data_IF_882716426093
#
_entry.id   IF_882716426093
#
_cell.length_a   1.000
_cell.length_b   1.000
_cell.length_c   1.000
_cell.angle_alpha   90.00
_cell.angle_beta   90.00
_cell.angle_gamma   90.00
#
_symmetry.space_group_name_H-M   'P 1'
#
loop_
_entity.id
_entity.type
_entity.pdbx_description
1 polymer ?
#
# COMPACT_ATOMS: atom_id res chain seq x y z
N UNK A 1 19.64 -27.35 37.31
CA UNK A 1 19.39 -26.09 36.64
C UNK A 1 19.87 -25.58 35.20
N UNK A 2 20.47 -26.64 34.30
CA UNK A 2 20.67 -26.04 32.58
C UNK A 2 20.02 -26.81 31.93
N UNK A 3 18.70 -27.47 32.11
CA UNK A 3 17.69 -27.89 31.22
C UNK A 3 16.78 -26.77 31.14
N UNK A 4 17.04 -25.80 31.87
CA UNK A 4 15.69 -24.41 31.63
C UNK A 4 16.11 -23.46 30.38
N UNK A 5 16.99 -22.94 30.89
CA UNK A 5 18.06 -22.08 29.83
C UNK A 5 18.02 -22.21 28.13
N UNK A 6 18.49 -23.47 28.50
CA UNK A 6 18.38 -24.40 26.80
C UNK A 6 17.40 -24.36 26.02
N UNK A 7 16.07 -24.53 26.53
CA UNK A 7 14.27 -24.40 26.38
C UNK A 7 14.03 -23.09 26.29
N UNK A 8 15.19 -22.04 26.81
CA UNK A 8 14.06 -20.71 26.62
C UNK A 8 15.37 -19.91 25.16
N UNK A 9 16.52 -20.59 25.15
CA UNK A 9 17.41 -20.04 23.63
C UNK A 9 16.89 -20.47 22.43
N UNK A 10 16.27 -22.20 22.74
CA UNK A 10 15.34 -22.88 21.74
C UNK A 10 14.13 -22.26 21.33
N UNK A 11 13.69 -21.66 22.15
CA UNK A 11 12.48 -20.88 21.99
C UNK A 11 12.72 -19.74 21.35
N UNK A 12 13.64 -18.43 21.69
CA UNK A 12 14.00 -17.33 21.38
C UNK A 12 14.40 -17.68 19.72
N UNK A 13 15.06 -18.48 19.54
CA UNK A 13 15.70 -19.07 18.26
C UNK A 13 14.73 -19.87 17.09
N UNK A 14 13.71 -20.57 17.55
CA UNK A 14 12.26 -21.03 17.32
C UNK A 14 11.48 -19.27 16.74
N UNK A 15 11.99 -18.68 17.54
CA UNK A 15 10.85 -17.37 17.02
C UNK A 15 11.14 -16.96 16.10
N UNK A 16 12.22 -16.36 15.72
CA UNK A 16 13.35 -16.01 14.81
C UNK A 16 12.77 -16.51 13.51
N UNK A 17 13.35 -18.10 13.62
CA UNK A 17 12.86 -18.77 12.54
C UNK A 17 11.59 -18.92 12.13
N UNK A 18 10.56 -18.34 12.78
CA UNK A 18 9.44 -18.39 12.18
C UNK A 18 9.09 -17.37 11.42
N UNK A 19 9.93 -16.23 11.77
CA UNK A 19 9.37 -14.68 11.14
C UNK A 19 9.81 -15.49 9.16
N UNK A 20 10.60 -16.18 9.19
CA UNK A 20 11.01 -16.27 7.76
C UNK A 20 10.02 -17.43 7.46
N UNK A 21 9.71 -18.43 8.27
CA UNK A 21 8.40 -19.42 7.67
C UNK A 21 7.37 -19.46 8.64
N UNK A 22 6.26 -18.73 8.01
CA UNK A 22 5.28 -18.70 9.29
C UNK A 22 4.56 -20.64 9.23
N UNK A 23 3.73 -21.05 9.80
CA UNK A 23 3.33 -22.42 9.48
C UNK A 23 1.96 -22.29 9.26
N UNK A 24 2.14 -23.02 8.11
CA UNK A 24 0.81 -23.64 7.24
C UNK A 24 -0.49 -24.10 7.97
N UNK A 25 -0.58 -23.76 8.76
CA UNK A 25 -2.07 -24.53 9.52
C UNK A 25 -2.68 -23.30 10.47
N UNK A 26 -3.91 -23.05 10.21
CA UNK A 26 -5.06 -21.95 10.91
C UNK A 26 -4.49 -22.53 12.45
N UNK A 27 -4.61 -23.26 12.89
CA UNK A 27 -5.01 -24.14 14.24
C UNK A 27 -3.45 -23.56 14.75
N UNK A 28 -2.59 -24.07 14.44
CA UNK A 28 -0.90 -23.74 15.25
C UNK A 28 -0.67 -22.31 15.02
N UNK A 29 -1.19 -21.39 14.22
CA UNK A 29 -1.28 -20.23 13.67
C UNK A 29 -1.95 -19.48 14.86
N UNK A 30 -3.56 -20.17 15.53
CA UNK A 30 -4.13 -19.11 15.91
C UNK A 30 -3.68 -19.49 17.24
N UNK A 31 -2.76 -20.90 18.15
CA UNK A 31 -2.23 -21.18 19.18
C UNK A 31 -1.04 -20.67 19.32
N UNK A 32 -0.19 -20.04 18.27
CA UNK A 32 0.41 -19.12 18.33
C UNK A 32 0.65 -17.92 18.55
N UNK A 33 -0.68 -16.91 17.96
CA UNK A 33 -0.72 -15.99 17.66
C UNK A 33 -1.89 -15.20 19.16
N UNK A 34 -2.44 -16.69 19.69
CA UNK A 34 -2.92 -16.53 20.93
C UNK A 34 -1.83 -16.62 22.72
N UNK A 35 -0.93 -17.05 22.10
CA UNK A 35 0.34 -17.17 23.20
C UNK A 35 1.41 -16.14 23.25
N UNK A 36 1.81 -15.79 21.83
CA UNK A 36 3.52 -15.20 21.67
C UNK A 36 2.50 -13.61 21.18
N UNK A 37 2.70 -12.36 22.03
CA UNK A 37 2.87 -11.41 21.59
C UNK A 37 4.15 -11.20 20.66
N UNK A 38 3.89 -11.11 19.01
CA UNK A 38 4.98 -11.11 18.17
C UNK A 38 5.75 -9.77 18.19
N UNK A 39 5.97 -9.07 19.82
CA UNK A 39 6.79 -7.54 19.97
C UNK A 39 7.67 -7.96 20.43
N UNK A 40 8.93 -7.25 19.64
CA UNK A 40 10.48 -7.36 20.88
C UNK A 40 9.58 -6.60 21.85
N UNK A 41 10.14 -7.69 23.47
CA UNK A 41 10.02 -7.31 24.57
C UNK A 41 10.18 -5.43 24.95
N UNK A 42 9.61 -4.71 24.91
CA UNK A 42 9.11 -3.44 25.32
C UNK A 42 8.40 -2.30 24.22
N UNK A 43 8.48 -3.04 23.15
CA UNK A 43 8.29 -2.52 21.81
C UNK A 43 6.97 -1.82 21.67
N UNK A 44 6.19 -0.13 21.76
CA UNK A 44 4.74 0.26 21.85
C UNK A 44 3.87 -0.73 20.73
N UNK A 45 2.41 -0.36 21.25
CA UNK A 45 1.46 -1.16 20.36
C UNK A 45 1.37 -0.42 18.86
N UNK A 46 1.68 -0.85 17.73
CA UNK A 46 1.56 -0.63 16.39
C UNK A 46 0.36 -1.63 15.55
N UNK A 47 0.39 -1.10 14.51
CA UNK A 47 -0.67 -1.16 14.02
C UNK A 47 0.36 -2.91 12.86
N UNK A 48 -1.30 -3.38 12.29
CA UNK A 48 -0.18 -4.96 11.55
C UNK A 48 -0.93 -4.18 9.74
N UNK A 49 0.46 -4.39 9.24
CA UNK A 49 0.35 -4.24 7.94
C UNK A 49 0.35 -5.36 7.01
N UNK A 50 -0.83 -5.54 5.98
CA UNK A 50 -0.65 -6.36 5.10
C UNK A 50 -0.31 -5.43 3.64
N UNK A 51 1.03 -5.85 2.72
CA UNK A 51 1.04 -5.65 1.29
C UNK A 51 1.11 -6.74 0.19
N UNK A 52 -0.28 -6.43 -0.62
CA UNK A 52 -0.51 -7.70 -1.33
C UNK A 52 -0.24 -7.69 -2.69
N UNK A 53 1.21 -8.11 -3.13
CA UNK A 53 1.59 -7.92 -4.74
C UNK A 53 3.19 -7.51 -4.17
N UNK A 54 3.48 -7.66 -2.60
CA UNK A 54 5.11 -7.61 -2.17
C UNK A 54 6.34 -7.62 -3.11
N UNK A 55 6.36 -8.86 -3.85
CA UNK A 55 7.82 -8.93 -4.72
C UNK A 55 7.74 -8.32 -6.11
N UNK A 56 6.55 -7.40 -6.60
CA UNK A 56 5.94 -6.37 -7.70
C UNK A 56 7.53 -5.16 -7.22
N UNK A 57 7.48 -4.72 -8.41
CA UNK A 57 8.41 -3.33 -8.71
C UNK A 57 7.61 -2.11 -7.78
N UNK A 58 6.83 -1.87 -7.03
CA UNK A 58 5.94 -1.20 -6.36
C UNK A 58 5.97 -1.85 -4.90
N UNK A 59 5.79 -3.28 -4.86
CA UNK A 59 5.65 -3.58 -3.64
C UNK A 59 6.98 -3.91 -2.70
N UNK A 60 7.82 -3.94 -3.43
CA UNK A 60 9.37 -4.23 -2.67
C UNK A 60 9.94 -2.82 -2.56
N UNK A 61 10.11 -1.57 -3.05
CA UNK A 61 10.00 -0.30 -2.41
C UNK A 61 9.44 -0.16 -1.40
N UNK A 62 8.05 -0.34 -1.24
CA UNK A 62 6.92 0.15 -0.55
C UNK A 62 6.79 -0.85 0.84
N UNK A 63 7.10 -2.43 0.75
CA UNK A 63 7.86 -3.13 2.22
C UNK A 63 8.81 -2.76 2.84
N UNK A 64 9.52 -1.77 2.07
CA UNK A 64 10.65 -1.09 2.67
C UNK A 64 10.54 -0.35 3.23
N UNK A 65 9.60 0.80 2.88
CA UNK A 65 9.39 2.03 3.49
C UNK A 65 7.79 1.65 4.48
N UNK A 66 7.61 0.40 4.82
CA UNK A 66 6.50 -0.12 5.57
C UNK A 66 7.44 -0.33 6.69
N UNK A 67 8.45 -1.13 6.53
CA UNK A 67 9.04 -1.90 7.50
C UNK A 67 9.87 -0.68 8.19
N UNK A 68 10.42 0.43 7.88
CA UNK A 68 11.05 1.67 8.40
C UNK A 68 9.67 2.38 9.16
N UNK A 69 8.45 2.41 8.91
CA UNK A 69 7.80 3.22 9.50
C UNK A 69 7.32 2.55 10.85
N UNK A 70 7.56 3.67 11.97
CA UNK A 70 8.07 3.18 13.31
C UNK A 70 6.06 2.70 13.78
N UNK A 71 5.08 3.00 13.38
CA UNK A 71 3.40 2.87 13.48
C UNK A 71 3.10 1.39 13.06
N UNK A 72 4.70 0.57 12.33
CA UNK A 72 4.25 -0.52 11.95
C UNK A 72 4.67 -1.37 13.08
N UNK A 73 4.09 -2.85 13.77
CA UNK A 73 4.23 -3.87 14.33
C UNK A 73 4.44 -4.74 14.05
N UNK A 74 3.53 -5.37 12.59
CA UNK A 74 4.06 -6.45 12.09
C UNK A 74 3.56 -6.15 10.41
N UNK A 75 4.55 -6.56 9.92
CA UNK A 75 4.76 -6.72 8.12
C UNK A 75 4.35 -7.81 7.53
N UNK A 76 2.62 -7.83 7.00
CA UNK A 76 2.94 -9.37 6.46
C UNK A 76 3.24 -8.97 4.82
N UNK A 77 4.33 -9.49 4.19
CA UNK A 77 4.39 -9.81 2.78
C UNK A 77 3.64 -10.57 2.39
N UNK A 78 2.61 -10.61 0.72
CA UNK A 78 1.88 -11.73 0.19
C UNK A 78 2.55 -11.06 -1.25
N UNK A 79 2.94 -12.32 -2.17
CA UNK A 79 3.24 -12.47 -3.01
C UNK A 79 2.72 -14.19 -4.23
N UNK A 80 2.41 -14.15 -5.03
CA UNK A 80 2.53 -15.43 -6.06
C UNK A 80 3.80 -15.90 -5.99
N UNK A 81 4.84 -14.92 -6.25
CA UNK A 81 6.53 -15.02 -6.40
C UNK A 81 7.02 -14.92 -5.62
N UNK A 82 8.40 -15.27 -5.49
CA UNK A 82 9.90 -14.55 -4.90
C UNK A 82 9.30 -14.07 -3.36
N UNK A 83 8.38 -13.78 -2.96
CA UNK A 83 7.97 -13.22 -1.27
C UNK A 83 8.77 -13.87 0.12
N UNK A 84 9.73 -15.10 0.22
CA UNK A 84 10.28 -15.31 0.66
C UNK A 84 11.86 -14.72 0.78
N UNK A 85 12.35 -14.62 -0.37
CA UNK A 85 13.22 -14.13 -0.49
C UNK A 85 13.40 -12.54 -0.40
N UNK A 86 12.04 -11.56 -0.58
CA UNK A 86 11.63 -10.13 -0.62
C UNK A 86 11.66 -9.78 1.32
N UNK A 87 11.04 -11.39 2.05
CA UNK A 87 10.35 -11.42 3.36
C UNK A 87 11.97 -11.24 4.05
N UNK A 88 13.12 -12.43 3.76
CA UNK A 88 14.59 -12.87 4.06
C UNK A 88 14.82 -11.55 4.57
N UNK A 89 15.19 -10.43 2.73
CA UNK A 89 15.98 -9.67 3.13
C UNK A 89 15.30 -8.19 4.04
N UNK A 90 14.26 -7.86 3.68
CA UNK A 90 13.63 -7.25 4.84
C UNK A 90 13.62 -7.39 6.17
N UNK A 91 13.98 -8.36 6.61
CA UNK A 91 14.00 -8.97 7.85
C UNK A 91 15.40 -8.42 8.46
N UNK A 92 16.42 -8.10 7.96
CA UNK A 92 17.69 -7.92 8.42
C UNK A 92 17.68 -6.48 8.73
N UNK A 93 16.51 -5.55 8.19
CA UNK A 93 16.23 -4.14 8.95
C UNK A 93 16.12 -4.04 10.47
N UNK A 94 17.32 -3.24 10.99
CA UNK A 94 17.02 -3.05 12.71
C UNK A 94 15.89 -2.60 13.02
N UNK A 95 14.65 -2.53 12.82
CA UNK A 95 13.47 -1.25 12.77
C UNK A 95 12.23 -2.25 13.83
N UNK A 96 11.43 -1.58 14.37
CA UNK A 96 10.45 -2.42 15.21
C UNK A 96 9.54 -3.20 14.86
N UNK A 97 9.73 -2.66 13.04
CA UNK A 97 8.21 -3.63 12.46
C UNK A 97 8.48 -5.39 12.57
N UNK A 98 7.87 -6.33 12.66
CA UNK A 98 8.14 -7.81 12.68
C UNK A 98 7.85 -8.01 11.06
N UNK A 99 8.53 -8.99 10.61
CA UNK A 99 8.25 -9.07 8.90
C UNK A 99 7.73 -10.60 8.76
N UNK A 100 6.59 -11.14 8.04
CA UNK A 100 6.68 -12.29 7.66
C UNK A 100 6.16 -12.27 6.33
N UNK A 101 6.83 -13.37 5.61
CA UNK A 101 6.53 -13.68 4.23
C UNK A 101 5.33 -14.91 3.86
N UNK A 102 4.16 -14.50 2.48
CA UNK A 102 3.47 -15.62 2.16
C UNK A 102 3.52 -15.71 0.98
N UNK A 103 3.27 -17.13 0.58
CA UNK A 103 3.60 -17.58 -0.95
C UNK A 103 2.47 -18.18 -1.65
N UNK A 104 1.84 -17.69 -2.51
CA UNK A 104 1.20 -18.19 -3.15
C UNK A 104 -0.55 -18.36 -2.78
N UNK A 105 -1.31 -18.80 -3.18
CA UNK A 105 -3.12 -18.54 -2.94
C UNK A 105 -3.24 -19.36 -1.77
N UNK A 106 -2.58 -20.31 -1.19
CA UNK A 106 -2.82 -21.37 -0.20
C UNK A 106 -2.22 -20.65 1.42
N UNK A 107 -1.65 -19.33 1.05
CA UNK A 107 -0.93 -18.68 2.24
C UNK A 107 -1.58 -17.21 2.43
N UNK A 108 -2.62 -17.03 1.11
CA UNK A 108 -3.38 -15.04 1.43
C UNK A 108 -4.20 -15.49 2.34
N UNK A 109 -4.91 -15.89 3.15
CA UNK A 109 -5.76 -15.86 4.63
C UNK A 109 -5.23 -16.07 5.54
N UNK A 110 -3.61 -16.89 5.84
CA UNK A 110 -3.11 -16.75 6.96
C UNK A 110 -2.35 -15.09 6.83
N UNK A 111 -2.02 -14.37 5.50
CA UNK A 111 -1.57 -13.01 5.19
C UNK A 111 -2.49 -11.82 5.68
N UNK A 112 -3.79 -12.21 5.75
CA UNK A 112 -5.10 -11.33 6.02
C UNK A 112 -5.09 -11.57 7.02
N UNK A 113 -5.08 -12.04 8.17
CA UNK A 113 -5.60 -12.21 9.60
C UNK A 113 -5.45 -11.27 10.59
N UNK A 114 -6.38 -11.16 10.81
CA UNK A 114 -6.40 -9.85 12.02
C UNK A 114 -5.41 -8.19 11.53
N UNK A 115 -5.41 -8.13 10.04
CA UNK A 115 -4.60 -7.28 9.47
C UNK A 115 -5.94 -5.51 9.82
N UNK A 116 -5.08 -4.70 10.07
CA UNK A 116 -5.29 -3.16 10.80
C UNK A 116 -5.84 -2.67 9.38
N UNK A 117 -4.59 -2.56 8.34
CA UNK A 117 -4.43 -2.02 7.12
C UNK A 117 -3.99 -2.99 5.51
N UNK A 118 -4.82 -3.01 4.85
CA UNK A 118 -4.03 -4.00 3.69
C UNK A 118 -3.88 -2.86 2.73
N UNK A 119 -2.78 -2.97 1.90
CA UNK A 119 -2.05 -2.73 0.40
C UNK A 119 -2.21 -3.04 -0.57
N UNK A 120 -2.74 -2.94 -1.55
CA UNK A 120 -2.86 -4.03 -3.03
C UNK A 120 -2.35 -2.93 -3.87
N UNK A 121 -0.62 -3.21 -3.92
CA UNK A 121 0.25 -3.17 -5.02
C UNK A 121 -0.05 -4.00 -6.38
N UNK A 122 -0.70 -4.95 -6.07
CA UNK A 122 -0.71 -6.31 -6.90
C UNK A 122 -1.67 -6.00 -8.12
N UNK A 123 -0.32 -6.56 -9.16
CA UNK A 123 -1.36 -5.94 -10.41
C UNK A 123 -0.08 -5.60 -11.59
N UNK A 124 -0.52 -6.62 -12.86
CA UNK A 124 0.66 -6.44 -13.97
C UNK A 124 0.84 -5.16 -14.67
N UNK A 125 2.49 -4.21 -15.03
CA UNK A 125 2.38 -3.34 -15.74
C UNK A 125 1.71 -3.76 -17.00
N UNK A 126 1.40 -2.30 -17.42
CA UNK A 126 1.03 -1.83 -19.15
C UNK A 126 2.45 -3.24 -20.04
N UNK A 127 2.53 -4.06 -20.74
CA UNK A 127 3.46 -4.37 -21.69
C UNK A 127 3.32 -4.04 -22.99
N UNK A 128 3.67 -3.36 -23.80
CA UNK A 128 4.33 -3.76 -25.17
C UNK A 128 3.06 -4.58 -25.71
N UNK A 129 2.50 -4.04 -26.46
CA UNK A 129 1.13 -5.22 -27.17
C UNK A 129 -0.16 -5.39 -26.62
N UNK A 130 0.01 -5.26 -25.28
CA UNK A 130 -1.09 -4.88 -24.24
C UNK A 130 -2.37 -4.06 -24.54
N UNK A 131 -3.40 -4.26 -24.61
CA UNK A 131 -4.50 -3.61 -24.58
C UNK A 131 -4.89 -2.49 -23.25
N UNK A 132 -5.82 -1.81 -23.51
CA UNK A 132 -6.46 -1.08 -22.28
C UNK A 132 -7.64 -2.25 -21.63
N UNK A 133 -7.67 -2.81 -22.17
CA UNK A 133 -9.12 -4.13 -21.74
C UNK A 133 -8.20 -5.55 -21.15
N UNK A 134 -7.51 -5.54 -21.74
CA UNK A 134 -6.43 -6.68 -21.60
C UNK A 134 -5.45 -6.22 -19.47
N UNK A 135 -6.13 -5.37 -19.79
CA UNK A 135 -4.65 -4.99 -18.82
C UNK A 135 -5.75 -4.51 -17.64
N UNK A 136 -6.82 -4.35 -17.71
CA UNK A 136 -7.95 -3.85 -16.90
C UNK A 136 -8.98 -5.78 -16.49
N UNK A 137 -9.19 -6.48 -17.38
CA UNK A 137 -9.60 -7.91 -17.09
C UNK A 137 -8.64 -8.41 -16.29
N UNK A 138 -7.18 -8.29 -16.43
CA UNK A 138 -6.27 -9.23 -15.93
C UNK A 138 -5.97 -8.14 -14.19
N UNK A 139 -5.66 -7.34 -14.09
CA UNK A 139 -6.29 -7.07 -13.16
C UNK A 139 -7.65 -6.73 -12.15
N UNK A 140 -8.38 -6.58 -12.96
CA UNK A 140 -9.56 -6.66 -12.02
C UNK A 140 -10.11 -8.32 -11.34
N UNK A 141 -9.26 -9.57 -12.21
CA UNK A 141 -9.32 -10.79 -11.60
C UNK A 141 -8.37 -10.44 -10.29
N UNK A 142 -7.03 -9.95 -10.09
CA UNK A 142 -6.37 -10.04 -9.44
C UNK A 142 -7.05 -9.18 -8.16
N UNK A 143 -7.66 -7.64 -8.58
CA UNK A 143 -7.92 -7.28 -7.05
C UNK A 143 -9.56 -8.36 -6.62
N UNK A 144 -10.54 -8.27 -7.30
CA UNK A 144 -11.57 -9.78 -7.14
C UNK A 144 -11.14 -10.97 -6.04
N UNK A 145 -10.03 -11.00 -6.56
CA UNK A 145 -9.25 -12.69 -5.76
C UNK A 145 -8.52 -11.94 -4.13
N UNK A 146 -8.08 -11.02 -4.21
CA UNK A 146 -7.48 -10.54 -2.80
C UNK A 146 -8.28 -9.86 -1.97
N UNK A 147 -9.69 -8.73 -2.72
CA UNK A 147 -10.44 -8.50 -1.86
C UNK A 147 -11.66 -9.50 -1.35
N UNK A 148 -11.83 -10.85 -1.95
CA UNK A 148 -12.20 -11.86 -1.25
C UNK A 148 -11.75 -12.14 -0.11
N UNK A 149 -10.31 -12.72 -0.39
CA UNK A 149 -9.60 -12.92 0.92
C UNK A 149 -9.98 -12.18 1.98
N UNK A 150 -9.21 -10.70 1.60
CA UNK A 150 -9.91 -9.42 2.59
C UNK A 150 -11.16 -9.40 3.29
N UNK A 151 -12.51 -9.76 2.51
CA UNK A 151 -13.60 -9.83 3.14
C UNK A 151 -13.93 -10.84 4.02
N UNK A 152 -12.97 -12.13 3.75
CA UNK A 152 -13.00 -13.38 4.40
C UNK A 152 -12.14 -12.86 6.24
N UNK A 153 -11.12 -12.13 5.83
CA UNK A 153 -10.14 -12.71 7.07
C UNK A 153 -10.10 -11.78 7.73
N UNK A 154 -10.34 -10.19 7.10
CA UNK A 154 -10.14 -9.35 7.96
C UNK A 154 -10.94 -8.16 7.56
N UNK A 155 -12.34 -8.12 7.75
CA UNK A 155 -13.36 -7.47 7.09
C UNK A 155 -13.06 -6.25 7.66
N UNK A 156 -12.58 -5.78 8.97
CA UNK A 156 -12.48 -4.12 9.21
C UNK A 156 -11.46 -3.73 8.92
N UNK A 157 -10.57 -4.15 8.44
CA UNK A 157 -9.57 -3.50 7.72
C UNK A 157 -9.37 -2.13 7.17
N UNK A 158 -8.38 -0.87 7.05
CA UNK A 158 -8.47 -0.17 5.66
C UNK A 158 -7.51 -0.56 4.71
N UNK A 159 -8.19 -0.49 3.35
CA UNK A 159 -8.15 -1.10 2.21
C UNK A 159 -7.42 0.27 1.42
N UNK A 160 -6.07 -0.26 1.30
CA UNK A 160 -5.51 0.93 0.07
C UNK A 160 -5.31 0.19 -1.76
N UNK A 161 -6.16 0.48 -2.26
CA UNK A 161 -5.55 0.05 -3.53
C UNK A 161 -5.01 1.11 -4.43
N UNK A 162 -3.97 0.08 -4.74
CA UNK A 162 -3.27 1.00 -6.03
C UNK A 162 -3.14 0.42 -7.33
N UNK A 163 -3.69 -0.83 -7.10
CA UNK A 163 -3.46 -1.59 -8.39
C UNK A 163 -4.58 -1.16 -9.53
N UNK A 164 -4.02 -0.71 -10.76
CA UNK A 164 -4.63 -0.08 -11.72
C UNK A 164 -5.01 -0.68 -12.64
N UNK A 165 -6.14 -0.60 -13.36
CA UNK A 165 -6.79 1.15 -12.95
C UNK A 165 -7.78 1.36 -11.64
N UNK A 166 -6.94 2.16 -11.06
CA UNK A 166 -7.74 2.53 -9.61
C UNK A 166 -9.10 2.92 -10.08
N UNK A 167 -9.61 3.93 -11.22
CA UNK A 167 -10.96 4.31 -11.22
C UNK A 167 -12.25 3.27 -11.11
N UNK A 168 -12.01 1.98 -11.49
CA UNK A 168 -12.41 0.46 -11.92
C UNK A 168 -12.23 -0.55 -10.82
N UNK A 169 -10.99 -0.74 -10.29
CA UNK A 169 -10.30 -1.27 -9.06
C UNK A 169 -11.39 -1.29 -8.03
N UNK A 170 -11.53 0.20 -7.65
CA UNK A 170 -12.18 0.35 -6.42
C UNK A 170 -13.32 0.18 -6.66
N UNK A 171 -14.18 0.46 -7.51
CA UNK A 171 -15.29 -0.17 -7.69
C UNK A 171 -15.75 -1.58 -7.71
N UNK A 172 -14.95 -2.58 -8.03
CA UNK A 172 -14.93 -3.71 -8.17
C UNK A 172 -14.55 -4.14 -6.73
N UNK A 173 -13.45 -3.90 -5.87
CA UNK A 173 -13.27 -4.23 -4.63
C UNK A 173 -14.66 -3.76 -3.62
N UNK A 174 -15.05 -2.89 -3.82
CA UNK A 174 -16.58 -2.72 -3.46
C UNK A 174 -17.89 -3.57 -3.31
N UNK A 175 -17.88 -3.96 -4.79
CA UNK A 175 -18.78 -4.56 -5.12
C UNK A 175 -18.47 -5.71 -4.70
N UNK A 176 -17.51 -6.37 -4.33
CA UNK A 176 -16.60 -8.01 -3.51
C UNK A 176 -16.97 -7.80 -2.46
N UNK A 177 -17.10 -6.97 -1.50
CA UNK A 177 -17.25 -6.33 -0.13
C UNK A 177 -18.79 -6.35 -0.01
N UNK A 178 -19.53 -5.85 -1.04
CA UNK A 178 -21.41 -5.72 -0.89
C UNK A 178 -21.46 -7.11 -1.09
N UNK A 179 -20.91 -7.75 -2.10
CA UNK A 179 -21.20 -9.34 -1.96
C UNK A 179 -20.91 -10.51 -1.10
N UNK A 180 -20.45 -10.00 -0.50
CA UNK A 180 -19.64 -10.41 0.88
C UNK A 180 -20.76 -9.99 2.22
N UNK A 181 -21.36 -9.17 2.19
CA UNK A 181 -21.93 -8.33 3.38
C UNK A 181 -21.10 -8.30 4.51
N UNK A 182 -19.65 -7.21 3.78
CA UNK A 182 -18.41 -6.71 4.65
C UNK A 182 -18.47 -5.24 4.86
N UNK A 183 -18.88 -4.54 3.50
CA UNK A 183 -18.63 -3.48 2.61
C UNK A 183 -19.08 -2.23 3.88
N UNK A 184 -17.71 -1.64 4.17
CA UNK A 184 -17.69 -0.19 5.07
C UNK A 184 -17.02 0.72 4.05
N UNK A 185 -18.03 2.19 3.23
CA UNK A 185 -17.24 3.10 2.22
C UNK A 185 -16.30 3.90 3.14
N UNK A 186 -16.17 3.58 4.62
CA UNK A 186 -15.08 4.56 4.99
C UNK A 186 -13.65 3.83 4.90
N UNK A 187 -13.84 2.74 4.55
CA UNK A 187 -12.66 1.99 4.98
C UNK A 187 -11.74 0.99 3.60
N UNK A 188 -12.89 1.73 2.39
CA UNK A 188 -12.35 1.46 0.97
C UNK A 188 -11.62 2.35 0.48
N UNK A 189 -10.35 2.85 0.27
CA UNK A 189 -9.53 3.69 -0.10
C UNK A 189 -8.66 3.56 -1.59
N UNK A 190 -9.07 4.21 -2.34
CA UNK A 190 -8.05 4.18 -4.03
C UNK A 190 -6.77 5.74 -3.93
N UNK A 191 -5.95 4.91 -3.66
CA UNK A 191 -4.31 5.72 -3.67
C UNK A 191 -4.29 6.50 -4.59
N UNK A 192 -4.84 7.66 -4.39
CA UNK A 192 -4.25 8.69 -6.01
C UNK A 192 -3.37 10.01 -5.13
N UNK A 193 -2.44 9.49 -3.86
CA UNK A 193 -1.58 10.42 -3.58
C UNK A 193 -0.85 10.90 -4.27
N UNK A 194 -0.20 9.64 -5.22
CA UNK A 194 1.07 10.47 -5.88
C UNK A 194 0.61 11.33 -7.25
N UNK A 195 -0.53 11.43 -7.67
CA UNK A 195 -1.16 12.49 -8.20
C UNK A 195 -0.92 14.07 -7.71
N UNK A 196 -1.07 14.22 -6.06
CA UNK A 196 -1.03 15.17 -5.30
C UNK A 196 0.47 15.05 -5.42
N UNK A 197 1.47 14.25 -5.34
CA UNK A 197 2.88 14.20 -4.73
C UNK A 197 3.96 15.06 -6.15
N UNK A 198 2.68 15.03 -7.54
CA UNK A 198 3.43 15.31 -8.58
C UNK A 198 3.21 16.71 -8.62
N UNK A 199 1.86 17.02 -8.13
CA UNK A 199 1.16 18.38 -8.69
C UNK A 199 1.99 19.03 -7.40
N UNK A 200 2.27 18.79 -6.25
CA UNK A 200 3.04 19.48 -5.28
C UNK A 200 4.38 20.06 -6.02
N UNK A 201 5.20 18.55 -6.71
CA UNK A 201 6.25 18.76 -7.04
C UNK A 201 6.29 20.04 -7.98
N UNK A 202 6.03 19.63 -9.01
CA UNK A 202 5.82 20.65 -10.28
C UNK A 202 4.78 21.98 -9.75
N UNK A 203 4.50 22.15 -8.92
CA UNK A 203 4.15 23.65 -8.17
C UNK A 203 5.36 24.08 -7.63
N UNK A 204 5.71 23.05 -6.89
CA UNK A 204 7.15 23.81 -6.04
C UNK A 204 8.13 24.31 -7.16
N UNK A 205 8.59 23.64 -8.19
CA UNK A 205 9.23 23.87 -9.35
C UNK A 205 8.55 25.30 -10.38
N UNK A 206 8.14 25.51 -10.39
CA UNK A 206 7.19 26.32 -11.26
C UNK A 206 7.64 28.11 -10.10
N UNK A 207 6.79 27.71 -9.03
CA UNK A 207 7.21 28.58 -8.07
C UNK A 207 8.71 28.96 -7.29
N UNK A 208 9.57 27.96 -7.47
CA UNK A 208 10.92 28.14 -6.39
C UNK A 208 10.56 28.20 -5.03
N UNK A 209 9.58 27.35 -5.06
CA UNK A 209 9.46 26.93 -3.48
C UNK A 209 9.68 25.20 -3.10
N UNK A 210 10.52 25.23 -1.80
CA UNK A 210 10.17 23.41 -1.56
C UNK A 210 8.66 23.32 -1.59
N UNK A 211 9.11 21.60 -2.23
CA UNK A 211 7.79 20.75 -2.66
C UNK A 211 7.48 20.22 -1.34
N UNK A 212 7.85 19.96 -0.27
CA UNK A 212 7.34 19.98 1.12
C UNK A 212 6.50 20.98 1.77
N UNK A 213 6.53 22.32 1.78
CA UNK A 213 5.85 23.76 2.14
C UNK A 213 4.43 23.34 0.68
N UNK A 214 4.73 22.76 -0.61
CA UNK A 214 3.18 22.81 -1.30
C UNK A 214 2.30 21.81 -1.02
N UNK A 215 1.46 22.12 -0.88
CA UNK A 215 -0.34 21.62 -0.91
C UNK A 215 -1.28 21.80 -2.04
N UNK A 216 -1.22 21.05 -3.04
CA UNK A 216 -2.07 21.09 -3.96
C UNK A 216 -3.11 20.13 -3.69
N UNK A 217 -4.45 20.16 -3.87
CA UNK A 217 -5.13 19.15 -3.47
C UNK A 217 -5.84 18.83 -5.36
N UNK A 218 -5.42 17.31 -5.10
CA UNK A 218 -6.16 16.85 -6.29
C UNK A 218 -7.28 15.40 -5.88
N UNK A 219 -8.41 16.03 -6.69
CA UNK A 219 -9.67 15.63 -6.95
C UNK A 219 -10.23 14.73 -8.60
N UNK A 220 -11.21 14.12 -8.14
CA UNK A 220 -11.61 13.74 -9.68
C UNK A 220 -11.13 12.09 -9.45
N UNK A 221 -10.51 11.35 -10.44
CA UNK A 221 -9.88 10.27 -10.70
C UNK A 221 -8.18 9.99 -10.52
N UNK A 222 -7.87 8.66 -11.16
CA UNK A 222 -6.44 8.59 -11.36
C UNK A 222 -6.31 7.91 -12.57
N UNK A 223 -6.38 8.89 -13.65
CA UNK A 223 -6.44 8.36 -15.24
C UNK A 223 -6.62 9.71 -16.12
N UNK A 224 -5.54 10.29 -16.60
CA UNK A 224 -5.59 10.94 -17.62
C UNK A 224 -6.37 12.45 -17.15
N UNK A 225 -7.28 12.68 -18.53
CA UNK A 225 -8.05 13.84 -17.18
C UNK A 225 -9.11 14.06 -16.64
N UNK A 226 -9.28 12.83 -15.87
CA UNK A 226 -9.90 12.62 -14.56
C UNK A 226 -9.02 12.92 -13.51
N UNK A 227 -7.79 12.91 -13.42
CA UNK A 227 -7.20 13.73 -12.39
C UNK A 227 -7.12 15.35 -12.50
N UNK A 228 -8.00 16.24 -11.63
CA UNK A 228 -8.30 17.49 -11.76
C UNK A 228 -7.04 17.97 -10.47
N UNK A 229 -6.18 18.97 -10.64
CA UNK A 229 -5.40 19.62 -9.83
C UNK A 229 -6.23 20.78 -9.83
N UNK A 230 -6.56 20.59 -8.16
CA UNK A 230 -7.13 22.22 -7.90
C UNK A 230 -6.21 23.57 -7.94
N UNK A 231 -5.66 23.78 -8.86
CA UNK A 231 -4.84 24.84 -8.67
C UNK A 231 -4.70 26.26 -7.91
N UNK A 232 -6.58 26.11 -8.29
CA UNK A 232 -6.60 27.64 -7.10
C UNK A 232 -6.71 27.12 -5.83
N UNK A 233 -6.78 26.11 -5.25
CA UNK A 233 -6.67 26.02 -3.76
C UNK A 233 -5.08 25.68 -3.55
N UNK A 234 -4.49 25.98 -4.00
CA UNK A 234 -2.46 25.66 -3.77
C UNK A 234 -2.37 26.71 -1.66
N UNK A 235 -1.68 25.97 -1.26
CA UNK A 235 -1.17 26.10 -0.03
C UNK A 235 0.17 26.18 -0.60
N UNK A 236 1.02 27.08 0.06
CA UNK A 236 0.82 28.26 0.47
C UNK A 236 -0.22 29.08 -1.42
N UNK A 237 -0.84 29.59 -1.23
CA UNK A 237 -1.90 30.80 -1.75
C UNK A 237 -0.57 31.77 -2.87
N UNK A 238 -1.25 30.83 -4.50
CA UNK A 238 -0.70 31.73 -5.55
C UNK A 238 -1.26 31.76 -6.70
N UNK A 239 -1.11 33.06 -7.20
CA UNK A 239 -1.91 32.75 -8.73
C UNK A 239 -1.02 32.41 -9.60
N UNK A 240 -1.98 32.01 -10.54
CA UNK A 240 -0.70 31.22 -12.31
C UNK A 240 -1.70 32.37 -13.41
N UNK A 241 -0.75 32.22 -14.22
CA UNK A 241 -1.09 32.73 -15.67
C UNK A 241 -2.00 31.42 -16.52
N UNK A 242 -2.77 31.46 -17.27
CA UNK A 242 -3.35 30.67 -17.96
C UNK A 242 -2.37 29.77 -18.55
N UNK A 243 -1.14 30.17 -19.36
CA UNK A 243 -0.88 29.39 -19.49
C UNK A 243 0.10 28.34 -18.44
N UNK A 244 0.90 28.62 -17.05
CA UNK A 244 0.98 27.76 -16.22
C UNK A 244 -0.22 27.23 -15.87
N UNK A 245 -1.64 27.56 -16.04
CA UNK A 245 -2.37 26.65 -15.10
C UNK A 245 -2.63 25.45 -16.43
N UNK A 246 -2.73 26.02 -17.54
CA UNK A 246 -2.25 24.41 -18.94
C UNK A 246 -2.03 23.96 -18.89
N UNK A 247 -0.30 24.34 -18.47
CA UNK A 247 1.18 23.38 -18.27
C UNK A 247 1.20 22.30 -17.13
N UNK A 248 0.70 23.06 -16.20
CA UNK A 248 1.26 22.23 -14.95
C UNK A 248 0.06 21.11 -15.17
N UNK A 249 -1.47 21.28 -15.55
CA UNK A 249 -2.63 20.66 -15.48
C UNK A 249 -2.22 19.42 -16.35
N UNK A 250 -1.73 19.96 -17.33
CA UNK A 250 -1.44 18.13 -18.78
C UNK A 250 -0.18 18.05 -17.89
N UNK A 251 0.84 18.64 -17.50
CA UNK A 251 2.24 17.52 -17.19
C UNK A 251 1.48 17.05 -15.82
N UNK A 252 0.86 17.22 -14.76
CA UNK A 252 -0.14 16.13 -13.99
C UNK A 252 -0.99 14.92 -14.08
N UNK A 253 -1.62 15.72 -15.34
CA UNK A 253 -2.70 14.40 -16.06
C UNK A 253 -1.38 13.37 -16.67
N UNK A 254 -0.84 13.64 -17.34
CA UNK A 254 0.24 12.86 -18.31
C UNK A 254 1.52 11.88 -17.54
N UNK A 255 1.63 13.27 -16.27
CA UNK A 255 3.05 12.45 -15.67
C UNK A 255 3.15 10.55 -15.38
N UNK A 256 1.75 10.10 -15.22
CA UNK A 256 2.36 8.43 -15.40
C UNK A 256 2.89 7.93 -17.11
N UNK A 257 2.51 8.75 -18.01
CA UNK A 257 2.92 8.28 -19.40
C UNK A 257 4.37 8.91 -19.18
N UNK A 258 4.88 10.46 -18.87
CA UNK A 258 5.84 10.70 -18.78
C UNK A 258 7.04 9.93 -18.48
N UNK A 259 6.59 8.87 -17.48
CA UNK A 259 7.85 7.90 -16.53
C UNK A 259 7.84 6.79 -17.91
N UNK A 260 6.67 5.90 -18.40
CA UNK A 260 6.44 5.24 -19.34
C UNK A 260 7.67 5.62 -20.11
N UNK A 261 7.27 6.72 -21.13
CA UNK A 261 7.99 6.98 -22.00
C UNK A 261 10.16 7.07 -21.75
N UNK A 262 9.90 7.83 -20.47
CA UNK A 262 11.47 7.56 -20.31
C UNK A 262 12.13 6.55 -19.95
N UNK A 263 11.25 5.42 -19.52
CA UNK A 263 11.40 4.15 -19.36
C UNK A 263 11.58 3.24 -20.37
N UNK A 264 11.34 3.55 -21.61
CA UNK A 264 11.32 3.38 -22.32
C UNK A 264 10.29 2.06 -23.09
N UNK A 265 9.29 2.09 -22.10
CA UNK A 265 8.31 1.17 -22.24
C UNK A 265 8.65 -0.20 -20.87
N UNK A 266 10.00 -0.16 -20.64
CA UNK A 266 10.16 -0.92 -19.17
C UNK A 266 9.22 -1.31 -18.41
N UNK A 267 8.49 -0.47 -17.63
CA UNK A 267 7.02 -0.66 -16.82
C UNK A 267 6.96 1.01 -16.35
N UNK A 268 6.28 1.45 -15.25
CA UNK A 268 5.48 3.04 -14.83
C UNK A 268 6.22 3.17 -13.99
N UNK A 269 5.76 4.24 -13.40
CA UNK A 269 6.40 4.71 -11.99
C UNK A 269 6.33 3.52 -10.88
N UNK A 270 7.25 3.63 -10.36
CA UNK A 270 7.75 2.15 -9.25
C UNK A 270 8.20 3.25 -7.68
N UNK A 271 9.11 3.63 -7.88
CA UNK A 271 9.72 4.16 -6.65
C UNK A 271 9.29 5.81 -6.38
N UNK A 272 8.40 6.23 -6.82
CA UNK A 272 7.62 7.41 -6.32
C UNK A 272 6.53 6.90 -6.46
N UNK A 273 5.82 5.80 -6.85
CA UNK A 273 4.12 5.33 -6.40
C UNK A 273 4.46 4.36 -4.70
N UNK A 274 6.17 3.87 -4.67
CA UNK A 274 6.12 3.11 -3.39
C UNK A 274 5.91 4.40 -2.33
N UNK A 275 6.58 5.52 -2.53
CA UNK A 275 6.91 6.28 -2.13
C UNK A 275 5.48 6.97 -1.42
N UNK A 276 4.36 7.51 -2.42
CA UNK A 276 3.26 7.88 -2.11
C UNK A 276 2.23 6.77 -1.45
N UNK A 277 2.70 5.70 -1.48
CA UNK A 277 1.52 5.16 -1.16
C UNK A 277 1.99 4.81 0.56
N UNK A 278 3.22 4.61 0.59
CA UNK A 278 3.65 4.75 2.30
C UNK A 278 3.33 6.07 2.58
N UNK A 279 3.39 6.98 2.30
CA UNK A 279 2.97 8.45 2.84
C UNK A 279 1.21 8.30 3.09
N UNK A 280 0.75 7.67 2.14
CA UNK A 280 -0.99 7.51 2.55
C UNK A 280 -1.11 6.77 3.57
N UNK A 281 -0.19 5.20 3.77
CA UNK A 281 -0.71 4.12 4.62
C UNK A 281 0.04 5.07 5.93
N UNK A 282 0.61 5.59 6.16
CA UNK A 282 1.26 6.36 7.51
C UNK A 282 0.05 6.97 7.89
N UNK A 283 -0.69 7.92 6.95
CA UNK A 283 -1.83 9.12 6.78
C UNK A 283 -2.77 8.17 7.46
N UNK A 284 -3.13 6.85 7.28
CA UNK A 284 -4.12 5.69 7.69
C UNK A 284 -3.93 5.70 9.26
N UNK A 285 -2.89 4.99 8.88
CA UNK A 285 -1.71 4.49 10.23
C UNK A 285 -2.08 5.66 11.55
N UNK A 286 -2.01 6.52 11.19
CA UNK A 286 -2.09 8.14 12.03
C UNK A 286 -3.59 8.03 12.84
N UNK A 287 -4.64 8.37 11.40
CA UNK A 287 -6.08 7.86 11.47
C UNK A 287 -6.47 7.69 12.26
N UNK A 288 -5.83 6.18 12.67
CA UNK A 288 -6.02 4.77 13.20
C UNK A 288 -5.39 5.11 14.88
N UNK A 289 -4.58 5.62 14.67
CA UNK A 289 -3.84 6.32 15.87
C UNK A 289 -4.92 6.78 16.99
N UNK A 290 -5.67 7.60 16.67
CA UNK A 290 -6.32 8.95 16.38
C UNK A 290 -5.60 10.51 16.51
N UNK A 291 -4.83 10.72 15.39
CA UNK A 291 -4.23 11.82 15.21
C UNK A 291 -5.44 12.70 14.86
N UNK A 292 -5.37 13.74 15.34
CA UNK A 292 -6.32 15.11 14.49
C UNK A 292 -5.60 15.70 13.49
N UNK A 293 -6.41 16.30 12.41
CA UNK A 293 -6.19 17.11 11.57
C UNK A 293 -5.69 15.97 10.40
N UNK A 294 -5.72 14.83 10.32
CA UNK A 294 -5.18 13.68 9.07
C UNK A 294 -6.17 14.74 8.34
N UNK A 295 -5.36 15.26 7.38
CA UNK A 295 -6.08 14.68 5.19
C UNK A 295 -5.53 14.40 4.52
N UNK A 296 -5.94 14.00 3.75
CA UNK A 296 -5.50 13.09 2.65
C UNK A 296 -6.52 13.14 1.28
N UNK A 297 -6.14 13.39 -0.15
CA UNK A 297 -6.98 13.02 -1.39
C UNK A 297 -6.77 11.80 -1.31
N UNK A 298 -8.20 10.99 -1.90
CA UNK A 298 -8.40 9.71 -2.32
C UNK A 298 -9.63 9.46 -2.59
N UNK A 299 -9.26 8.25 -3.84
CA UNK A 299 -10.55 7.97 -4.54
C UNK A 299 -11.43 6.67 -3.57
N UNK A 300 -12.54 7.13 -3.28
CA UNK A 300 -13.73 6.46 -2.28
C UNK A 300 -15.02 6.91 -2.55
N UNK A 301 -16.07 6.47 -2.33
CA UNK A 301 -17.10 5.97 -2.51
C UNK A 301 -17.60 7.59 -1.99
N UNK A 302 -18.32 8.44 -3.29
CA UNK A 302 -18.56 9.73 -3.22
C UNK A 302 -20.14 9.84 -3.26
N UNK A 303 -21.03 10.21 -2.23
CA UNK A 303 -22.45 10.42 -2.55
C UNK A 303 -22.59 12.28 -3.01
#
# INVERSE_FOLDING_TARGET
>A
MEQGADSAAARRMARVASHLRPPTSQEEEVAILKGSNCRAKGAAPGFKVAVLGASGGIGQPLSLLMKMNPLVSVLHLYDVVNTPGVTADISHMNTGAVVRGFLGQPQLESALTGMDLVIIPAGIPRKPGMTRDDLFNINAGIVRTLCGGIAKCCPNAIVNVISNPVNSTVPIAAEVFKKAGTYDPKRLLGVTTLDVVRANTFVGEVLGLDPRDVNVPVVGGHAGVTILPLLSQVNPPCSFTSEEISYLTSRIQNGGTEVVEAKAGAGSATLSMAYAAARFADACLRGLRGDAGIVECSYIASQ
#
